data_IF_012476724141
#
_entry.id   IF_012476724141
#
_cell.length_a   1.000
_cell.length_b   1.000
_cell.length_c   1.000
_cell.angle_alpha   90.00
_cell.angle_beta   90.00
_cell.angle_gamma   90.00
#
_symmetry.space_group_name_H-M   'P 1'
#
loop_
_entity.id
_entity.type
_entity.pdbx_description
1 polymer ?
#
# COMPACT_ATOMS: atom_id res chain seq x y z
N UNK A 1 22.86 -13.83 -9.82
CA UNK A 1 21.72 -13.66 -9.36
C UNK A 1 20.50 -12.63 -9.88
N UNK A 2 19.91 -12.22 -9.28
CA UNK A 2 18.70 -11.35 -10.17
C UNK A 2 19.40 -10.55 -8.37
N UNK A 3 20.01 -9.30 -9.55
CA UNK A 3 20.27 -7.69 -8.46
C UNK A 3 19.37 -6.61 -8.57
N UNK A 4 19.10 -6.92 -7.56
CA UNK A 4 17.71 -5.94 -7.68
C UNK A 4 18.40 -4.55 -7.10
N UNK A 5 18.05 -3.45 -7.48
CA UNK A 5 18.54 -2.37 -6.50
C UNK A 5 17.81 -1.92 -6.17
N UNK A 6 18.26 -0.36 -5.11
CA UNK A 6 17.34 -0.11 -4.32
C UNK A 6 16.58 1.21 -4.61
N UNK A 7 15.02 0.90 -4.01
CA UNK A 7 13.91 1.83 -4.62
C UNK A 7 13.18 0.93 -5.42
N UNK A 8 13.89 -0.26 -6.31
CA UNK A 8 13.12 -0.95 -7.50
C UNK A 8 11.66 -1.81 -6.62
N UNK A 9 10.88 -1.35 -7.48
CA UNK A 9 9.38 -2.37 -6.95
C UNK A 9 9.36 -3.72 -7.26
N UNK A 10 9.00 -4.41 -6.57
CA UNK A 10 9.20 -5.96 -6.84
C UNK A 10 7.57 -6.26 -6.25
N UNK A 11 7.17 -7.48 -6.84
CA UNK A 11 6.02 -8.48 -6.68
C UNK A 11 6.81 -9.34 -5.70
N UNK A 12 6.49 -9.98 -4.80
CA UNK A 12 6.62 -11.01 -3.63
C UNK A 12 5.32 -12.20 -3.97
N UNK A 13 6.27 -13.34 -3.78
CA UNK A 13 5.70 -14.48 -3.60
C UNK A 13 6.17 -14.88 -2.26
N UNK A 14 5.42 -15.32 -1.38
CA UNK A 14 5.80 -16.10 -0.28
C UNK A 14 5.82 -18.01 -0.59
N UNK A 15 5.99 -18.53 1.02
CA UNK A 15 5.85 -19.69 0.89
C UNK A 15 4.75 -20.79 0.37
N UNK A 16 3.74 -20.08 0.30
CA UNK A 16 2.46 -20.80 0.21
C UNK A 16 1.90 -20.31 -0.99
N UNK A 17 2.79 -20.29 -2.02
CA UNK A 17 2.40 -19.30 -2.91
C UNK A 17 1.41 -17.65 -3.18
N UNK A 18 0.89 -17.01 -1.91
CA UNK A 18 0.62 -16.02 -2.21
C UNK A 18 1.52 -15.16 -3.13
N UNK A 19 0.68 -13.98 -3.62
CA UNK A 19 1.45 -13.55 -4.92
C UNK A 19 1.24 -11.95 -4.31
N UNK A 20 1.95 -11.23 -3.85
CA UNK A 20 1.86 -9.63 -3.50
C UNK A 20 2.33 -8.70 -3.68
N UNK A 21 1.35 -7.97 -4.66
CA UNK A 21 1.92 -6.56 -5.28
C UNK A 21 2.49 -5.30 -4.75
N UNK A 22 3.47 -4.48 -4.98
CA UNK A 22 3.46 -3.67 -4.55
C UNK A 22 4.32 -3.38 -3.55
N UNK A 23 5.75 -3.64 -3.37
CA UNK A 23 6.82 -3.86 -2.28
C UNK A 23 8.19 -3.40 -2.68
N UNK A 24 8.61 -2.43 -1.91
CA UNK A 24 10.01 -2.05 -2.44
C UNK A 24 11.16 -1.92 -1.94
N UNK A 25 12.07 -2.34 -2.45
CA UNK A 25 13.54 -2.67 -1.91
C UNK A 25 14.03 -1.44 -1.09
N UNK A 26 14.66 -2.08 -0.32
CA UNK A 26 15.49 -0.94 1.06
C UNK A 26 16.96 -1.11 0.51
N UNK A 27 17.44 -3.03 0.38
CA UNK A 27 19.05 -2.86 0.02
C UNK A 27 18.84 -4.22 0.07
N UNK A 28 20.15 -4.34 -0.47
CA UNK A 28 20.85 -5.71 -0.48
C UNK A 28 21.75 -6.26 0.62
N UNK A 29 21.73 -7.12 1.28
CA UNK A 29 22.34 -8.00 2.32
C UNK A 29 23.85 -8.25 1.87
N UNK A 30 24.81 -7.81 1.71
CA UNK A 30 25.80 -8.43 1.18
C UNK A 30 26.63 -9.87 1.33
N UNK A 31 26.10 -9.76 3.27
CA UNK A 31 26.75 -10.82 3.70
C UNK A 31 25.74 -12.52 3.32
N UNK A 32 24.59 -12.25 3.19
CA UNK A 32 23.52 -12.98 3.29
C UNK A 32 22.85 -13.40 2.10
N UNK A 33 23.18 -12.28 0.79
CA UNK A 33 23.09 -12.07 -0.34
C UNK A 33 21.20 -12.27 -0.13
N UNK A 34 20.52 -11.63 0.94
CA UNK A 34 19.05 -11.22 1.26
C UNK A 34 18.49 -10.07 0.56
N UNK A 35 17.59 -9.46 0.15
CA UNK A 35 16.90 -8.27 -0.40
C UNK A 35 16.05 -7.59 1.09
N UNK A 36 16.11 -6.81 1.43
CA UNK A 36 15.40 -6.62 2.34
C UNK A 36 13.90 -5.40 1.86
N UNK A 37 12.92 -5.99 1.90
CA UNK A 37 11.68 -5.19 1.08
C UNK A 37 11.22 -4.49 2.43
N UNK A 38 10.25 -3.52 2.40
CA UNK A 38 9.42 -2.72 2.87
C UNK A 38 8.37 -3.80 3.90
N UNK A 39 7.46 -4.78 3.25
CA UNK A 39 7.14 -5.78 4.39
C UNK A 39 6.80 -6.15 5.57
N UNK A 40 7.03 -5.45 6.49
CA UNK A 40 7.18 -5.81 7.85
C UNK A 40 8.58 -6.11 8.03
N UNK A 41 9.57 -5.17 7.05
CA UNK A 41 11.14 -5.34 7.02
C UNK A 41 11.30 -6.59 7.02
N UNK A 42 10.79 -7.29 5.95
CA UNK A 42 11.31 -9.06 5.75
C UNK A 42 12.76 -8.56 5.16
N UNK A 43 13.53 -9.95 5.27
CA UNK A 43 14.43 -10.36 4.24
C UNK A 43 14.33 -11.73 3.60
N UNK A 44 14.12 -11.59 2.27
CA UNK A 44 13.86 -12.46 1.42
C UNK A 44 14.53 -12.77 0.63
N UNK A 45 14.69 -14.19 -0.03
CA UNK A 45 15.38 -14.58 -1.08
C UNK A 45 15.91 -14.03 -2.40
N UNK A 46 15.87 -13.33 -3.12
CA UNK A 46 15.73 -12.94 -4.31
C UNK A 46 15.07 -13.75 -5.51
N UNK A 47 14.76 -15.03 -5.15
CA UNK A 47 14.12 -16.16 -5.91
C UNK A 47 12.66 -15.90 -5.70
N UNK A 48 12.03 -15.50 -4.44
CA UNK A 48 10.42 -14.94 -4.56
C UNK A 48 10.12 -14.04 -4.86
N UNK A 49 11.21 -12.83 -5.60
CA UNK A 49 11.42 -11.41 -5.68
C UNK A 49 10.95 -11.45 -7.48
N UNK A 50 9.89 -10.64 -7.91
CA UNK A 50 9.98 -10.30 -9.59
C UNK A 50 9.93 -8.65 -9.30
N UNK A 51 10.54 -8.35 -10.52
CA UNK A 51 9.97 -6.80 -10.58
C UNK A 51 8.71 -6.65 -11.32
N UNK A 52 8.51 -5.55 -10.75
CA UNK A 52 6.97 -4.80 -10.92
C UNK A 52 7.09 -4.63 -12.64
N UNK A 53 6.10 -5.31 -13.37
CA UNK A 53 6.35 -5.06 -14.83
C UNK A 53 5.48 -3.14 -15.23
N UNK A 54 5.25 -2.84 -14.00
CA UNK A 54 5.14 -0.93 -14.38
C UNK A 54 6.12 -0.42 -13.55
N UNK A 55 7.45 -1.16 -13.10
CA UNK A 55 8.40 -0.60 -12.18
C UNK A 55 9.24 0.16 -13.11
N UNK A 56 9.23 1.58 -13.38
CA UNK A 56 9.86 2.31 -14.31
C UNK A 56 11.33 1.71 -14.09
N UNK A 57 12.09 0.96 -15.45
CA UNK A 57 13.26 0.93 -15.25
C UNK A 57 14.46 1.44 -15.15
N UNK A 58 14.72 1.67 -13.74
CA UNK A 58 15.52 2.33 -13.20
C UNK A 58 14.95 3.76 -12.45
N UNK A 59 15.24 3.57 -10.71
CA UNK A 59 15.14 4.51 -9.80
C UNK A 59 13.41 4.65 -9.79
N UNK A 60 12.73 4.03 -9.40
CA UNK A 60 11.26 4.38 -8.76
C UNK A 60 11.83 5.61 -8.43
N UNK A 61 11.37 6.67 -8.27
CA UNK A 61 12.01 8.25 -7.29
C UNK A 61 12.17 7.84 -6.20
N UNK A 62 13.66 8.57 -5.36
CA UNK A 62 13.28 8.37 -4.37
C UNK A 62 12.30 9.24 -3.45
N UNK A 63 11.56 8.92 -2.85
CA UNK A 63 10.14 9.68 -2.06
C UNK A 63 11.18 11.02 -1.15
N UNK A 64 12.38 11.33 -1.72
CA UNK A 64 13.21 12.68 -0.98
C UNK A 64 12.80 12.96 -2.37
N UNK A 65 12.66 13.30 -3.56
CA UNK A 65 11.78 14.36 -4.68
C UNK A 65 11.05 15.45 -3.95
N UNK A 66 11.10 16.57 -4.18
CA UNK A 66 10.67 17.83 -4.12
C UNK A 66 8.93 17.43 -4.91
N UNK A 67 9.25 16.66 -6.11
CA UNK A 67 8.15 16.80 -6.59
C UNK A 67 6.70 15.54 -6.04
N UNK A 68 7.75 14.42 -4.93
CA UNK A 68 6.34 13.50 -4.71
C UNK A 68 5.97 14.18 -3.52
N UNK A 69 6.34 14.86 -2.63
CA UNK A 69 5.97 15.86 -1.56
C UNK A 69 4.55 16.57 -2.65
N UNK A 70 4.83 17.23 -3.49
CA UNK A 70 3.82 18.47 -4.50
C UNK A 70 3.00 17.29 -5.13
N UNK A 71 3.16 16.03 -5.07
CA UNK A 71 2.03 15.30 -5.44
C UNK A 71 1.23 14.41 -4.63
N UNK A 72 1.89 14.16 -3.38
CA UNK A 72 1.14 14.04 -1.75
C UNK A 72 0.14 15.12 -1.82
N UNK A 73 1.02 16.78 -1.61
CA UNK A 73 0.09 17.59 -1.36
C UNK A 73 -1.24 17.40 -2.40
N UNK A 74 -1.18 17.17 -3.60
CA UNK A 74 -1.96 17.49 -4.49
C UNK A 74 -3.56 16.75 -4.22
N UNK A 75 -2.75 15.50 -3.82
CA UNK A 75 -3.69 13.96 -3.39
C UNK A 75 -4.33 14.16 -2.35
N UNK A 76 -3.53 14.80 -1.35
CA UNK A 76 -4.08 15.42 0.34
C UNK A 76 -5.31 16.07 -0.27
N UNK A 77 -5.19 17.26 -0.94
CA UNK A 77 -5.67 18.68 -0.95
C UNK A 77 -7.22 17.81 -1.90
N UNK A 78 -6.71 17.21 -3.03
CA UNK A 78 -7.95 16.42 -3.75
C UNK A 78 -9.30 15.41 -2.99
N UNK A 79 -8.45 14.90 -1.68
CA UNK A 79 -9.34 14.13 -0.99
C UNK A 79 -10.03 14.98 0.62
N UNK A 80 -9.28 15.85 0.71
CA UNK A 80 -9.79 16.96 1.62
C UNK A 80 -11.01 17.71 1.31
N UNK A 81 -11.01 17.69 -0.38
CA UNK A 81 -11.75 18.94 -0.76
C UNK A 81 -13.27 17.95 -1.07
N UNK A 82 -12.75 16.49 -1.02
CA UNK A 82 -14.03 15.59 -1.64
C UNK A 82 -14.55 15.37 0.07
N UNK A 83 -13.90 15.43 0.97
CA UNK A 83 -14.82 15.00 2.50
C UNK A 83 -15.04 16.33 3.08
N UNK A 84 -15.19 17.48 2.31
CA UNK A 84 -16.17 18.99 2.40
C UNK A 84 -17.28 18.86 1.37
N UNK A 85 -17.44 18.58 0.86
CA UNK A 85 -18.26 18.24 -0.71
C UNK A 85 -19.15 17.10 0.08
N UNK A 86 -18.79 15.96 0.84
CA UNK A 86 -19.74 15.35 0.97
C UNK A 86 -19.39 15.13 2.52
N UNK A 87 -20.23 16.36 2.82
CA UNK A 87 -20.69 16.38 4.18
C UNK A 87 -21.96 15.96 4.76
N UNK A 88 -22.61 15.40 3.81
CA UNK A 88 -23.85 15.02 3.76
C UNK A 88 -23.71 13.52 4.93
N UNK A 89 -23.54 13.44 5.98
CA UNK A 89 -22.97 12.20 6.86
C UNK A 89 -23.98 11.18 6.52
N UNK A 90 -23.48 10.21 5.94
CA UNK A 90 -23.52 9.25 5.94
C UNK A 90 -24.18 8.27 7.51
N UNK A 91 -25.41 8.40 7.69
CA UNK A 91 -25.69 7.84 9.16
C UNK A 91 -25.17 5.99 8.58
N UNK A 92 -24.17 5.04 9.38
CA UNK A 92 -24.47 4.34 8.96
C UNK A 92 -25.32 3.42 9.83
N UNK A 93 -26.14 3.71 10.67
CA UNK A 93 -26.82 3.40 11.42
C UNK A 93 -28.09 3.71 11.10
N UNK A 94 -28.66 2.96 10.83
CA UNK A 94 -30.34 3.01 11.08
C UNK A 94 -30.70 2.24 12.35
N UNK A 95 -31.36 3.38 13.71
CA UNK A 95 -31.78 2.57 14.53
C UNK A 95 -32.95 1.69 14.55
N UNK A 96 -32.73 0.45 14.91
CA UNK A 96 -33.98 -0.63 15.48
C UNK A 96 -35.05 0.03 16.02
N UNK A 97 -35.95 -0.10 14.91
CA UNK A 97 -37.40 0.50 15.25
C UNK A 97 -38.15 0.18 15.95
N UNK A 98 -38.30 0.23 17.77
CA UNK A 98 -38.52 -0.15 18.65
C UNK A 98 -40.10 -0.79 18.20
N UNK A 99 -40.75 -2.18 18.11
CA UNK A 99 -42.01 -2.56 18.22
C UNK A 99 -42.94 -1.85 19.10
N UNK A 100 -44.15 -1.50 18.89
CA UNK A 100 -45.13 -0.71 19.67
C UNK A 100 -45.46 -2.06 20.13
N UNK A 101 -45.80 -2.62 21.34
CA UNK A 101 -46.80 -3.55 21.70
C UNK A 101 -48.06 -2.79 21.91
N UNK A 102 -49.16 -3.57 20.67
CA UNK A 102 -50.35 -3.61 20.89
C UNK A 102 -51.10 -3.11 22.41
N UNK A 103 -51.90 -2.62 22.79
CA UNK A 103 -52.48 -2.54 24.42
C UNK A 103 -53.21 -3.77 24.02
N UNK A 104 -53.34 -4.28 24.90
CA UNK A 104 -54.25 -5.98 25.15
C UNK A 104 -55.55 -5.01 25.71
N UNK A 105 -56.63 -5.44 24.95
CA UNK A 105 -57.95 -5.15 25.49
C UNK A 105 -58.69 -5.43 26.68
#
# INVERSE_FOLDING_TARGET
MKNFKENDVVIYTDKEGNRFDTFVIFGNDIDTGLVHINHENLKVSPAFLELHPNAFSGNAMPFADPYSFMLFNKLKEKYEQKAEETAEAVTLYDEPKKPVLAKAS
#
